data_IF_923602050152
#
_entry.id   IF_923602050152
#
_cell.length_a   1.000
_cell.length_b   1.000
_cell.length_c   1.000
_cell.angle_alpha   90.00
_cell.angle_beta   90.00
_cell.angle_gamma   90.00
#
_symmetry.space_group_name_H-M   'P 1'
#
loop_
_entity.id
_entity.type
_entity.pdbx_description
1 polymer ?
#
# COMPACT_ATOMS: atom_id res chain seq x y z
N UNK A 1 6.41 3.59 -9.98
CA UNK A 1 6.90 2.29 -10.16
C UNK A 1 5.13 1.23 -9.62
N UNK A 2 5.19 0.24 -9.75
CA UNK A 2 3.43 -0.11 -9.19
C UNK A 2 3.75 -0.64 -8.03
N UNK A 3 3.00 0.11 -7.12
CA UNK A 3 2.64 -0.92 -5.78
C UNK A 3 1.10 -1.96 -5.91
N UNK A 4 1.78 -3.07 -5.71
CA UNK A 4 0.21 -4.00 -5.81
C UNK A 4 -0.11 -4.72 -4.29
N UNK A 5 -1.06 -5.62 -4.37
CA UNK A 5 -1.65 -5.90 -3.39
C UNK A 5 -0.56 -7.07 -2.89
N UNK A 6 0.33 -7.53 -3.60
CA UNK A 6 1.31 -8.67 -3.33
C UNK A 6 2.31 -7.63 -2.33
N UNK A 7 2.66 -6.71 -2.26
CA UNK A 7 3.88 -5.80 -1.54
C UNK A 7 2.74 -5.06 -0.58
N UNK A 8 1.48 -5.22 -0.18
CA UNK A 8 1.03 -4.87 0.24
C UNK A 8 0.90 -5.81 1.60
N UNK A 9 0.46 -7.12 1.53
CA UNK A 9 0.40 -8.23 2.19
C UNK A 9 1.54 -8.73 2.66
N UNK A 10 2.79 -8.46 2.35
CA UNK A 10 4.12 -8.42 2.17
C UNK A 10 5.07 -7.72 3.29
N UNK A 11 4.63 -6.52 3.76
CA UNK A 11 4.75 -5.28 4.44
C UNK A 11 4.65 -5.45 6.06
N UNK A 12 6.57 -5.59 6.45
CA UNK A 12 6.32 -6.37 7.99
C UNK A 12 6.26 -4.44 8.55
N UNK A 13 5.17 -4.60 10.18
CA UNK A 13 5.42 -3.57 10.79
C UNK A 13 4.51 -2.91 11.03
N UNK A 14 3.37 -2.82 10.36
CA UNK A 14 2.50 -2.20 10.34
C UNK A 14 1.04 -2.57 10.95
N UNK A 15 1.16 -3.77 11.58
CA UNK A 15 0.17 -4.70 12.83
C UNK A 15 0.92 -5.09 13.51
N UNK A 16 0.06 -6.28 14.27
CA UNK A 16 0.77 -7.31 15.40
C UNK A 16 1.00 -8.71 14.83
N UNK A 17 0.65 -8.56 13.18
CA UNK A 17 1.20 -9.87 12.14
C UNK A 17 1.35 -8.90 10.95
N UNK A 18 2.91 -9.59 10.74
CA UNK A 18 3.46 -9.18 9.48
C UNK A 18 2.33 -9.05 7.85
N UNK A 19 2.18 -7.74 7.06
CA UNK A 19 1.04 -7.70 6.33
C UNK A 19 -0.15 -6.61 6.76
N UNK A 20 -0.49 -5.63 5.86
CA UNK A 20 -1.66 -4.65 6.21
C UNK A 20 -2.44 -5.87 5.97
N UNK A 21 -3.74 -5.68 7.07
CA UNK A 21 -4.97 -6.24 6.81
C UNK A 21 -6.34 -5.51 5.48
N UNK A 22 -6.36 -6.75 4.62
CA UNK A 22 -7.56 -5.91 3.47
C UNK A 22 -8.66 -5.03 4.15
N UNK A 23 -8.86 -5.19 5.21
CA UNK A 23 -9.83 -4.28 5.75
C UNK A 23 -9.50 -2.82 6.20
N UNK A 24 -8.01 -2.87 6.44
CA UNK A 24 -7.04 -1.51 7.10
C UNK A 24 -6.82 -1.06 5.59
N UNK A 25 -6.59 -1.43 4.64
CA UNK A 25 -6.07 -1.04 3.28
C UNK A 25 -7.56 -0.25 2.85
N UNK A 26 -8.77 -1.08 2.87
CA UNK A 26 -9.73 -0.21 2.06
C UNK A 26 -9.92 0.57 3.00
N UNK A 27 -10.17 0.79 4.70
CA UNK A 27 -10.11 1.70 5.26
C UNK A 27 -9.61 3.01 4.62
N UNK A 28 -7.97 2.74 4.82
CA UNK A 28 -7.03 4.13 4.29
C UNK A 28 -7.61 4.26 3.30
N UNK A 29 -7.33 3.50 2.04
CA UNK A 29 -8.06 4.16 0.30
C UNK A 29 -9.06 4.42 0.67
N UNK A 30 -10.20 4.21 1.48
CA UNK A 30 -11.61 5.02 1.26
C UNK A 30 -11.38 6.34 1.98
N UNK A 31 -10.44 6.42 3.19
CA UNK A 31 -10.36 7.87 3.75
C UNK A 31 -9.62 8.82 3.14
N UNK A 32 -8.79 8.34 1.70
CA UNK A 32 -7.26 9.13 1.01
C UNK A 32 -8.46 9.44 -0.63
N UNK A 33 -9.65 8.80 -0.48
CA UNK A 33 -10.24 8.44 -2.31
C UNK A 33 -9.56 7.93 -2.65
N UNK A 34 -8.71 7.23 -2.80
CA UNK A 34 -8.30 6.02 -3.58
C UNK A 34 -9.03 4.98 -4.13
N UNK A 35 -8.72 4.43 -5.41
CA UNK A 35 -9.92 3.27 -5.31
C UNK A 35 -9.07 2.18 -5.28
N UNK A 36 -9.52 1.49 -4.17
CA UNK A 36 -9.05 0.30 -3.75
C UNK A 36 -9.59 -1.09 -4.88
N UNK A 37 -10.16 -0.78 -5.73
CA UNK A 37 -10.85 -2.02 -7.16
C UNK A 37 -9.88 -2.04 -8.02
N UNK A 38 -9.30 -0.48 -8.19
CA UNK A 38 -8.36 -0.19 -9.66
C UNK A 38 -6.95 -1.04 -9.00
N UNK A 39 -6.43 -0.53 -7.93
CA UNK A 39 -5.08 -1.02 -6.62
C UNK A 39 -5.22 -2.35 -6.87
N UNK A 40 -6.23 -3.44 -6.63
CA UNK A 40 -6.40 -4.61 -6.56
C UNK A 40 -6.29 -5.55 -8.34
N UNK A 41 -6.52 -4.69 -9.01
CA UNK A 41 -6.40 -5.05 -10.29
C UNK A 41 -5.07 -4.69 -11.21
N UNK A 42 -4.48 -3.33 -11.09
CA UNK A 42 -3.34 -2.97 -11.95
C UNK A 42 -2.27 -2.58 -10.80
N UNK A 43 -2.59 -2.29 -9.65
CA UNK A 43 -1.98 -1.46 -8.71
C UNK A 43 -2.08 0.06 -8.69
N UNK A 44 -1.56 0.93 -7.69
CA UNK A 44 -1.61 2.04 -7.57
C UNK A 44 0.12 2.54 -7.68
N UNK A 45 0.28 3.71 -8.47
CA UNK A 45 1.75 4.49 -8.87
C UNK A 45 2.05 4.64 -7.17
N UNK A 46 3.56 4.76 -6.97
CA UNK A 46 4.21 4.76 -5.40
C UNK A 46 4.28 6.76 -5.33
N UNK A 47 3.96 7.10 -6.25
CA UNK A 47 3.52 8.69 -6.45
C UNK A 47 2.27 9.06 -5.92
N UNK A 48 1.32 8.34 -6.29
CA UNK A 48 0.03 8.31 -6.12
C UNK A 48 -0.25 8.35 -4.28
N UNK A 49 0.98 7.37 -3.76
CA UNK A 49 0.59 6.94 -2.04
C UNK A 49 1.69 7.78 -1.31
N UNK A 50 2.88 8.24 -2.36
CA UNK A 50 3.58 9.22 -1.43
C UNK A 50 2.68 10.62 -1.42
N UNK A 51 1.91 11.18 -2.62
CA UNK A 51 1.28 12.34 -2.27
C UNK A 51 0.41 11.99 -1.56
N UNK A 52 -0.21 10.97 -0.72
CA UNK A 52 -1.48 11.13 0.33
C UNK A 52 -0.41 11.44 1.80
N UNK A 53 0.54 11.59 1.86
CA UNK A 53 2.29 11.96 3.06
C UNK A 53 1.49 11.05 4.30
N UNK A 54 1.24 9.97 3.91
CA UNK A 54 1.02 9.10 5.31
C UNK A 54 2.20 7.99 5.47
N UNK A 55 2.47 7.50 7.13
CA UNK A 55 3.24 6.99 6.70
C UNK A 55 3.65 5.85 6.36
N UNK A 56 2.29 5.00 6.40
CA UNK A 56 2.02 3.83 5.78
C UNK A 56 2.23 3.93 4.12
N UNK A 57 1.80 4.83 3.45
CA UNK A 57 1.82 4.92 2.17
C UNK A 57 3.36 4.93 1.94
N UNK A 58 4.24 5.79 2.57
CA UNK A 58 5.82 5.89 2.53
C UNK A 58 6.34 4.62 2.52
N UNK A 59 6.14 3.86 3.86
CA UNK A 59 6.35 2.14 4.62
C UNK A 59 6.31 1.35 3.16
N UNK A 60 4.74 1.68 2.63
CA UNK A 60 4.46 0.99 1.38
C UNK A 60 5.44 0.60 0.20
N UNK A 61 5.72 1.89 0.15
CA UNK A 61 6.55 2.37 -1.61
C UNK A 61 7.83 1.84 -1.19
N UNK A 62 8.74 1.84 0.40
CA UNK A 62 9.82 2.14 0.18
C UNK A 62 10.02 0.46 0.46
N UNK A 63 9.00 -1.03 1.44
CA UNK A 63 9.19 -1.83 1.15
C UNK A 63 8.84 -2.08 -0.52
N UNK A 64 7.78 -2.14 -1.22
CA UNK A 64 7.93 -2.64 -2.46
C UNK A 64 9.01 -2.06 -3.65
N UNK A 65 9.99 -0.81 -3.23
CA UNK A 65 10.83 -1.00 -3.81
C UNK A 65 12.21 -2.06 -3.75
N UNK A 66 11.96 -2.42 -2.43
CA UNK A 66 12.92 -3.35 -1.79
C UNK A 66 12.99 -5.15 -2.36
N UNK A 67 11.11 -5.23 -2.70
CA UNK A 67 10.98 -6.54 -3.02
C UNK A 67 11.08 -6.15 -4.51
N UNK A 68 11.05 -5.50 -5.23
CA UNK A 68 11.41 -5.78 -7.02
C UNK A 68 12.68 -5.41 -6.88
N UNK A 69 13.69 -4.80 -6.15
CA UNK A 69 15.73 -5.18 -6.57
C UNK A 69 16.15 -6.48 -6.42
#
# INVERSE_FOLDING_TARGET
>A
MKVTVAHLRSVPGFGPKPGFCATGSRAFFARYGLDWTAFIKDGIDEEALLGTGDALAIALVEHARSCEQ
#
